data_IF_531152725848
#
_entry.id   IF_531152725848
#
_cell.length_a   1.000
_cell.length_b   1.000
_cell.length_c   1.000
_cell.angle_alpha   90.00
_cell.angle_beta   90.00
_cell.angle_gamma   90.00
#
_symmetry.space_group_name_H-M   'P 1'
#
loop_
_entity.id
_entity.type
_entity.pdbx_description
1 polymer ?
#
# COMPACT_ATOMS: atom_id res chain seq x y z
N UNK A 1 -3.76 -5.67 -28.99
CA UNK A 1 -4.26 -5.05 -27.16
C UNK A 1 -4.73 -6.41 -26.61
N UNK A 2 -3.94 -7.23 -26.01
CA UNK A 2 -4.22 -8.26 -25.71
C UNK A 2 -5.18 -7.92 -23.83
N UNK A 3 -6.13 -8.61 -23.87
CA UNK A 3 -7.05 -8.27 -22.83
C UNK A 3 -6.26 -8.46 -21.58
N UNK A 4 -6.24 -7.19 -20.86
CA UNK A 4 -5.12 -7.37 -19.50
C UNK A 4 -6.02 -8.20 -18.51
N UNK A 5 -7.26 -8.33 -18.54
CA UNK A 5 -8.05 -8.81 -17.65
C UNK A 5 -8.11 -10.65 -17.50
N UNK A 6 -7.55 -11.14 -18.46
CA UNK A 6 -7.26 -12.99 -17.99
C UNK A 6 -5.71 -12.85 -17.48
N UNK A 7 -4.86 -12.19 -17.01
CA UNK A 7 -3.57 -12.39 -16.26
C UNK A 7 -3.74 -14.08 -15.47
N UNK A 8 -3.09 -14.80 -15.57
CA UNK A 8 -2.97 -15.76 -14.51
C UNK A 8 -2.57 -15.43 -12.83
N UNK A 9 -1.93 -14.08 -12.43
CA UNK A 9 -2.21 -13.30 -11.32
C UNK A 9 -3.77 -13.30 -10.89
N UNK A 10 -4.66 -12.48 -11.90
CA UNK A 10 -5.66 -11.90 -11.24
C UNK A 10 -6.60 -13.44 -11.09
N UNK A 11 -6.51 -13.98 -11.98
CA UNK A 11 -7.17 -15.44 -11.98
C UNK A 11 -7.26 -15.95 -10.69
N UNK A 12 -5.66 -15.90 -10.24
CA UNK A 12 -5.45 -16.25 -8.49
C UNK A 12 -6.25 -15.62 -7.60
N UNK A 13 -6.15 -14.34 -7.70
CA UNK A 13 -6.69 -13.42 -6.49
C UNK A 13 -8.19 -13.66 -6.69
N UNK A 14 -8.81 -13.59 -7.77
CA UNK A 14 -10.28 -14.24 -7.72
C UNK A 14 -10.49 -14.76 -7.15
N UNK A 15 -9.80 -16.27 -7.22
CA UNK A 15 -9.81 -17.24 -6.70
C UNK A 15 -9.68 -17.23 -4.82
N UNK A 16 -8.66 -16.52 -4.37
CA UNK A 16 -8.87 -16.22 -3.26
C UNK A 16 -9.65 -15.32 -2.67
N UNK A 17 -10.59 -14.77 -3.52
CA UNK A 17 -11.41 -13.64 -2.78
C UNK A 17 -12.87 -14.60 -2.62
N UNK A 18 -12.66 -15.55 -2.95
CA UNK A 18 -13.99 -16.33 -3.10
C UNK A 18 -14.58 -16.71 -1.75
N UNK A 19 -13.84 -17.10 -0.74
CA UNK A 19 -14.21 -17.21 0.64
C UNK A 19 -15.09 -16.11 1.19
N UNK A 20 -14.58 -14.94 0.72
CA UNK A 20 -15.71 -13.64 1.07
C UNK A 20 -16.61 -13.56 0.01
N UNK A 21 -16.65 -13.48 -0.89
CA UNK A 21 -18.19 -14.02 -2.17
C UNK A 21 -19.01 -14.94 -1.19
N UNK A 22 -18.54 -15.57 -0.80
CA UNK A 22 -19.41 -16.78 -0.14
C UNK A 22 -19.74 -16.01 1.19
N UNK A 23 -19.44 -14.99 2.27
CA UNK A 23 -20.10 -14.80 3.06
C UNK A 23 -21.12 -13.81 2.75
N UNK A 24 -22.55 -13.93 3.70
CA UNK A 24 -23.65 -12.99 3.83
C UNK A 24 -22.54 -11.43 3.87
N UNK A 25 -23.27 -10.32 3.53
CA UNK A 25 -23.35 -9.39 3.87
C UNK A 25 -22.87 -8.92 5.39
N UNK A 26 -23.94 -9.47 6.22
CA UNK A 26 -23.71 -9.04 7.79
C UNK A 26 -22.45 -10.18 8.49
N UNK A 27 -21.95 -10.85 7.72
CA UNK A 27 -20.59 -11.70 8.15
C UNK A 27 -19.59 -10.96 7.80
N UNK A 28 -20.10 -10.66 6.45
CA UNK A 28 -18.50 -9.95 5.64
C UNK A 28 -18.72 -8.53 6.32
N UNK A 29 -19.48 -7.91 7.05
CA UNK A 29 -19.43 -6.48 7.61
C UNK A 29 -18.98 -7.09 8.84
N UNK A 30 -19.11 -7.70 10.06
CA UNK A 30 -18.42 -7.75 10.93
C UNK A 30 -16.66 -8.42 11.06
N UNK A 31 -16.71 -9.18 9.91
CA UNK A 31 -15.16 -10.29 10.16
C UNK A 31 -14.46 -8.71 9.36
N UNK A 32 -14.81 -7.97 8.43
CA UNK A 32 -14.29 -6.40 8.03
C UNK A 32 -14.12 -5.79 9.53
N UNK A 33 -14.82 -5.36 10.26
CA UNK A 33 -14.96 -4.30 11.70
C UNK A 33 -14.11 -4.96 12.93
N UNK A 34 -14.11 -6.59 12.68
CA UNK A 34 -13.44 -7.03 13.52
C UNK A 34 -12.20 -6.97 13.36
N UNK A 35 -11.43 -7.11 11.75
CA UNK A 35 -9.73 -7.58 11.56
C UNK A 35 -9.75 -5.57 11.43
N UNK A 36 -10.18 -4.48 11.58
CA UNK A 36 -10.04 -3.37 11.82
C UNK A 36 -9.32 -3.41 12.99
N UNK A 37 -10.32 -3.19 13.64
CA UNK A 37 -9.87 -3.25 16.05
C UNK A 37 -8.24 -4.24 15.75
N UNK A 38 -8.11 -5.14 15.02
CA UNK A 38 -6.05 -5.99 15.12
C UNK A 38 -5.72 -4.89 14.72
N UNK A 39 -5.77 -4.07 13.58
CA UNK A 39 -4.94 -3.37 12.78
C UNK A 39 -4.59 -2.20 13.54
N UNK A 40 -5.59 -1.47 14.53
CA UNK A 40 -5.06 -0.35 15.01
C UNK A 40 -4.23 0.11 15.53
N UNK A 41 -3.51 1.53 15.85
CA UNK A 41 -2.43 1.71 16.60
C UNK A 41 -0.89 1.41 15.97
N UNK A 42 -0.98 0.81 14.40
CA UNK A 42 -0.18 -0.04 14.29
C UNK A 42 0.26 0.42 12.75
N UNK A 43 1.83 0.88 12.23
CA UNK A 43 2.23 0.17 11.30
C UNK A 43 2.15 -1.45 10.49
N UNK A 44 1.47 -1.19 9.39
CA UNK A 44 1.82 -2.45 9.01
C UNK A 44 2.34 -3.22 7.05
N UNK A 45 3.09 -3.57 7.42
CA UNK A 45 3.93 -3.96 6.24
C UNK A 45 2.96 -4.20 4.85
N UNK A 46 2.73 -3.73 3.61
CA UNK A 46 1.78 -4.55 2.74
C UNK A 46 1.73 -5.79 2.59
N UNK A 47 3.07 -6.40 2.67
CA UNK A 47 3.63 -8.32 2.93
C UNK A 47 2.77 -8.61 3.73
N UNK A 48 2.13 -8.19 4.76
CA UNK A 48 1.83 -9.25 5.97
C UNK A 48 0.42 -9.55 5.50
N UNK A 49 0.53 -11.00 5.70
CA UNK A 49 -0.95 -12.00 5.41
C UNK A 49 -1.69 -11.60 5.91
N UNK A 50 -2.20 -10.90 6.75
CA UNK A 50 -3.63 -10.44 7.25
C UNK A 50 -3.90 -9.29 6.36
N UNK A 51 -2.77 -8.62 6.40
CA UNK A 51 -3.48 -7.52 5.67
C UNK A 51 -4.50 -7.44 4.06
N UNK A 52 -3.83 -9.01 3.28
CA UNK A 52 -3.55 -9.24 2.14
C UNK A 52 -4.81 -10.15 1.88
N UNK A 53 -5.24 -10.78 3.21
CA UNK A 53 -6.47 -10.85 3.21
C UNK A 53 -7.70 -10.26 3.76
N UNK A 54 -7.47 -9.06 4.10
CA UNK A 54 -8.31 -8.02 4.53
C UNK A 54 -8.53 -7.13 3.09
N UNK A 55 -7.52 -7.28 2.53
CA UNK A 55 -7.54 -6.15 1.09
C UNK A 55 -8.49 -6.87 0.22
N UNK A 56 -8.33 -8.45 -0.16
CA UNK A 56 -9.54 -9.44 -0.73
C UNK A 56 -10.84 -9.03 -0.16
N UNK A 57 -11.09 -9.21 1.54
CA UNK A 57 -12.11 -8.95 1.36
C UNK A 57 -12.78 -7.05 1.57
N UNK A 58 -11.87 -6.70 1.40
CA UNK A 58 -12.38 -5.14 0.86
C UNK A 58 -12.66 -4.58 -0.36
N UNK A 59 -12.18 -5.63 -1.39
CA UNK A 59 -12.32 -5.25 -2.52
C UNK A 59 -13.64 -6.47 -3.17
N UNK A 60 -14.05 -7.46 -2.38
CA UNK A 60 -15.53 -7.60 -2.05
C UNK A 60 -16.31 -7.08 -1.86
N UNK A 61 -16.29 -6.34 -0.71
CA UNK A 61 -16.57 -5.17 0.30
C UNK A 61 -17.03 -4.20 -0.38
N UNK A 62 -16.58 -3.36 -0.99
CA UNK A 62 -16.46 -2.13 -1.81
C UNK A 62 -17.23 -2.70 -2.96
N UNK A 63 -17.78 -3.32 -3.76
CA UNK A 63 -17.89 -4.24 -5.01
C UNK A 63 -19.84 -3.71 -3.99
N UNK A 64 -20.25 -4.38 -3.21
CA UNK A 64 -21.18 -4.85 -2.44
C UNK A 64 -21.42 -3.64 -1.44
N UNK A 65 -20.94 -2.66 -1.47
CA UNK A 65 -21.12 -1.22 -0.96
C UNK A 65 -21.35 -1.75 0.63
N UNK A 66 -20.74 -2.92 1.19
CA UNK A 66 -21.10 -3.22 2.59
C UNK A 66 -20.87 -2.07 3.58
N UNK A 67 -19.80 -1.01 3.40
CA UNK A 67 -20.10 -0.24 4.40
C UNK A 67 -21.08 1.25 4.46
N UNK A 68 -21.47 1.68 3.87
CA UNK A 68 -23.07 2.04 3.15
C UNK A 68 -24.02 1.09 3.49
N UNK A 69 -23.85 -0.38 3.47
CA UNK A 69 -25.19 -1.17 4.12
C UNK A 69 -25.31 -0.56 5.93
N UNK A 70 -24.29 -0.20 6.36
CA UNK A 70 -24.29 0.30 8.17
C UNK A 70 -24.57 -1.09 8.98
N UNK A 71 -24.04 -2.19 8.32
CA UNK A 71 -24.71 -3.88 9.22
C UNK A 71 -23.37 -4.38 10.61
N UNK A 72 -22.09 -3.42 10.35
CA UNK A 72 -22.00 -3.39 11.26
C UNK A 72 -21.17 -1.81 11.91
N UNK A 73 -20.59 -1.62 13.36
CA UNK A 73 -20.33 -0.80 13.67
C UNK A 73 -18.86 -0.83 13.32
N UNK A 74 -18.35 0.41 12.77
CA UNK A 74 -17.05 0.50 12.13
C UNK A 74 -16.25 1.03 13.53
N UNK A 75 -15.00 0.35 13.76
CA UNK A 75 -14.05 0.46 15.20
C UNK A 75 -14.25 2.21 15.22
N UNK A 76 -13.93 3.12 16.15
CA UNK A 76 -14.64 4.03 16.58
C UNK A 76 -13.16 5.24 16.14
N UNK A 77 -11.91 4.49 16.01
CA UNK A 77 -10.64 4.99 15.90
C UNK A 77 -11.10 5.48 14.25
N UNK A 78 -11.29 4.56 13.61
CA UNK A 78 -11.88 4.96 11.89
C UNK A 78 -12.29 6.08 11.25
N UNK A 79 -12.20 6.91 11.08
CA UNK A 79 -13.52 7.99 10.35
C UNK A 79 -13.58 7.60 8.96
N UNK A 80 -14.44 7.99 8.32
CA UNK A 80 -15.03 7.72 6.73
C UNK A 80 -14.05 8.80 5.97
N UNK A 81 -13.23 7.62 4.91
CA UNK A 81 -12.07 7.73 3.99
C UNK A 81 -13.26 8.58 3.05
N UNK A 82 -12.83 9.94 2.20
CA UNK A 82 -13.65 10.72 1.77
C UNK A 82 -14.27 10.17 0.10
N UNK A 83 -13.04 8.91 -0.19
CA UNK A 83 -12.98 8.46 -2.10
C UNK A 83 -14.24 7.81 -1.63
N UNK A 84 -14.41 6.94 -0.92
CA UNK A 84 -15.41 5.79 -0.88
C UNK A 84 -16.47 5.68 0.15
N UNK A 85 -16.06 6.21 1.18
CA UNK A 85 -16.91 6.09 2.41
C UNK A 85 -17.00 4.94 3.26
N UNK A 86 -15.88 3.99 3.12
CA UNK A 86 -15.50 3.07 3.96
C UNK A 86 -14.71 3.83 4.92
N UNK A 87 -14.22 2.69 6.16
CA UNK A 87 -13.08 3.17 7.19
C UNK A 87 -11.99 3.82 6.83
N UNK A 88 -11.35 4.74 7.09
CA UNK A 88 -9.81 5.25 6.83
C UNK A 88 -8.95 4.23 7.14
N UNK A 89 -8.34 3.83 5.96
CA UNK A 89 -7.14 2.52 5.72
C UNK A 89 -6.10 3.12 4.68
N UNK A 90 -4.74 3.56 5.28
CA UNK A 90 -4.12 4.63 3.92
C UNK A 90 -3.20 3.78 4.07
N UNK A 91 -2.44 3.72 2.43
CA UNK A 91 -1.45 3.15 2.05
C UNK A 91 -0.15 3.99 1.64
N UNK A 92 0.73 3.83 2.13
CA UNK A 92 1.88 4.60 1.43
C UNK A 92 2.50 3.87 0.88
N UNK A 93 3.15 4.66 -0.36
CA UNK A 93 3.82 3.80 -1.76
C UNK A 93 5.03 4.82 -2.08
N UNK A 94 5.71 4.14 -2.97
CA UNK A 94 7.08 5.37 -3.02
C UNK A 94 6.22 6.55 -4.06
N UNK A 95 5.33 6.30 -4.78
CA UNK A 95 4.87 7.71 -5.75
C UNK A 95 3.86 8.31 -4.36
N UNK A 96 4.08 8.44 -3.28
CA UNK A 96 3.46 9.45 -2.71
C UNK A 96 3.30 10.82 -2.83
N UNK A 97 3.86 11.83 -3.34
CA UNK A 97 3.98 13.00 -3.90
C UNK A 97 3.31 12.94 -5.18
N UNK A 98 2.97 11.59 -6.44
CA UNK A 98 2.01 12.30 -7.38
C UNK A 98 0.64 11.58 -6.53
N UNK A 99 0.47 9.98 -5.81
CA UNK A 99 -0.84 9.98 -5.50
C UNK A 99 -1.27 10.36 -4.07
N UNK A 100 -0.49 10.62 -3.20
CA UNK A 100 -0.74 10.81 -1.99
C UNK A 100 -0.98 9.33 -1.59
N UNK A 101 -1.84 9.60 -0.17
CA UNK A 101 -1.97 8.13 0.57
C UNK A 101 -3.05 7.37 -0.11
N UNK A 102 -3.13 5.82 -0.32
CA UNK A 102 -4.14 5.23 -1.32
C UNK A 102 -4.34 4.44 -0.12
N UNK A 103 -6.17 4.44 -0.54
CA UNK A 103 -7.54 3.93 0.15
C UNK A 103 -7.08 2.38 -0.36
N UNK A 104 -7.25 1.40 0.36
CA UNK A 104 -7.10 -0.15 0.94
C UNK A 104 -8.28 -0.29 0.37
N UNK A 105 -9.46 0.21 0.36
CA UNK A 105 -10.38 -0.26 0.01
C UNK A 105 -10.79 -0.12 -1.72
N UNK A 106 -10.54 1.16 -2.19
CA UNK A 106 -11.25 1.23 -3.34
C UNK A 106 -9.89 1.64 -4.56
N UNK A 107 -8.70 1.85 -3.97
CA UNK A 107 -7.11 1.90 -4.67
C UNK A 107 -7.38 3.19 -4.94
N UNK A 108 -8.17 4.41 -4.64
CA UNK A 108 -8.10 5.63 -5.01
C UNK A 108 -7.40 6.63 -3.87
N UNK A 109 -6.83 7.63 -4.24
CA UNK A 109 -5.80 8.92 -2.84
C UNK A 109 -7.38 8.95 -1.59
N UNK A 110 -6.86 9.21 -0.87
CA UNK A 110 -7.44 8.79 0.45
C UNK A 110 -7.37 10.14 1.22
N UNK A 111 -5.87 10.39 0.80
CA UNK A 111 -5.24 11.48 1.55
C UNK A 111 -4.51 12.16 0.49
N UNK A 112 -4.52 13.33 0.06
CA UNK A 112 -4.14 13.71 -1.15
C UNK A 112 -2.52 14.70 -0.82
N UNK A 113 -1.44 14.60 -1.30
CA UNK A 113 -0.12 14.45 -0.52
C UNK A 113 -0.05 16.29 -0.13
N UNK A 114 -0.68 17.15 -0.40
CA UNK A 114 -0.76 18.42 -0.37
C UNK A 114 -1.62 18.57 0.99
N UNK A 115 -2.47 17.68 1.59
CA UNK A 115 -3.32 17.50 2.45
C UNK A 115 -2.67 16.87 3.39
N UNK A 116 -1.47 16.30 3.56
CA UNK A 116 -0.72 15.43 4.59
C UNK A 116 -0.32 16.64 5.78
N UNK A 117 -0.01 16.10 7.03
CA UNK A 117 0.84 16.62 7.99
C UNK A 117 2.30 17.98 8.13
N UNK A 118 1.80 18.59 7.60
CA UNK A 118 3.34 19.49 7.69
C UNK A 118 4.52 18.77 8.08
N UNK A 119 4.58 18.68 9.16
CA UNK A 119 5.22 17.70 10.23
C UNK A 119 6.00 16.49 9.17
N UNK A 120 5.34 15.88 8.40
CA UNK A 120 5.43 14.48 7.91
C UNK A 120 5.79 14.71 5.91
N UNK A 121 4.84 15.78 5.83
CA UNK A 121 5.16 16.23 4.27
C UNK A 121 6.53 15.86 3.58
N UNK A 122 7.20 16.75 4.53
CA UNK A 122 8.31 17.46 3.76
C UNK A 122 9.42 16.43 3.89
N UNK A 123 9.00 15.46 5.06
CA UNK A 123 9.84 14.38 4.82
C UNK A 123 9.94 12.82 4.48
N UNK A 124 8.25 12.94 3.83
CA UNK A 124 7.75 12.01 2.61
C UNK A 124 8.16 12.65 1.35
N UNK A 125 8.42 14.12 1.46
CA UNK A 125 9.36 14.60 0.00
C UNK A 125 10.21 14.20 -0.36
N UNK A 126 10.95 14.07 0.69
CA UNK A 126 12.68 13.86 0.67
C UNK A 126 12.76 12.40 0.60
N UNK A 127 12.28 11.69 1.09
CA UNK A 127 12.29 10.36 0.84
C UNK A 127 11.72 10.29 -0.53
N UNK A 128 10.95 10.51 -0.80
CA UNK A 128 10.42 9.83 -2.32
C UNK A 128 10.97 10.47 -3.37
N UNK A 129 11.68 11.72 -3.40
CA UNK A 129 12.43 12.58 -4.28
C UNK A 129 14.07 11.78 -4.50
N UNK A 130 14.63 10.93 -2.97
CA UNK A 130 15.81 10.21 -2.73
C UNK A 130 15.81 8.58 -3.23
N UNK A 131 14.08 8.29 -3.29
CA UNK A 131 13.55 7.15 -3.58
C UNK A 131 13.41 7.07 -5.20
N UNK A 132 13.51 7.86 -5.57
CA UNK A 132 12.51 8.06 -7.35
C UNK A 132 14.25 7.71 -8.51
N UNK A 133 15.38 8.68 -8.37
CA UNK A 133 16.35 7.76 -9.16
C UNK A 133 16.87 6.82 -8.57
N UNK A 134 16.61 6.19 -7.75
CA UNK A 134 17.52 4.95 -7.31
C UNK A 134 16.43 3.87 -7.99
N UNK A 135 14.71 4.10 -8.05
CA UNK A 135 14.28 3.26 -8.99
C UNK A 135 13.88 3.46 -10.11
N UNK A 136 14.50 4.28 -10.72
CA UNK A 136 14.33 4.40 -12.24
C UNK A 136 15.61 3.66 -13.06
N UNK A 137 16.42 3.35 -11.85
CA UNK A 137 17.79 2.21 -12.55
C UNK A 137 16.75 1.25 -13.15
N UNK A 138 16.00 0.32 -12.89
CA UNK A 138 15.36 -0.59 -13.18
C UNK A 138 14.74 -0.10 -14.59
N UNK A 139 14.08 1.18 -14.90
CA UNK A 139 13.72 1.59 -15.96
C UNK A 139 14.42 1.88 -17.02
N UNK A 140 15.87 1.95 -16.98
CA UNK A 140 16.68 2.82 -17.81
C UNK A 140 16.69 2.58 -19.16
N UNK A 141 16.77 3.02 -20.65
CA UNK A 141 17.16 2.47 -21.54
C UNK A 141 17.95 1.81 -22.22
N UNK A 142 18.53 1.94 -22.81
CA UNK A 142 20.07 1.02 -23.42
C UNK A 142 20.82 2.44 -23.54
N UNK A 143 20.57 3.62 -23.77
CA UNK A 143 21.37 4.89 -24.27
C UNK A 143 22.47 4.29 -22.64
N UNK A 144 21.38 4.60 -21.20
CA UNK A 144 21.46 5.03 -20.26
C UNK A 144 22.60 4.17 -19.52
N UNK A 145 21.82 3.05 -19.95
CA UNK A 145 22.93 1.32 -19.57
C UNK A 145 24.14 1.34 -20.05
N UNK A 146 24.78 1.60 -21.33
CA UNK A 146 25.34 1.93 -22.19
C UNK A 146 26.51 3.01 -21.36
N UNK A 147 25.56 4.27 -20.99
CA UNK A 147 26.28 5.23 -20.24
C UNK A 147 27.18 4.70 -18.93
N UNK A 148 26.47 3.77 -18.14
CA UNK A 148 27.46 3.11 -17.52
C UNK A 148 28.96 2.16 -17.78
N UNK A 149 29.78 1.71 -16.82
CA UNK A 149 30.60 0.80 -16.96
C UNK A 149 29.97 -1.05 -16.91
N UNK A 150 29.12 -1.11 -15.65
CA UNK A 150 28.62 -2.11 -15.45
C UNK A 150 26.83 -1.57 -14.74
N UNK A 151 26.13 -1.99 -15.75
CA UNK A 151 24.59 -2.01 -15.59
C UNK A 151 24.45 -3.00 -14.27
N UNK A 152 24.55 -4.20 -14.04
CA UNK A 152 24.53 -5.22 -13.41
C UNK A 152 24.74 -5.06 -11.52
N UNK A 153 25.94 -4.08 -11.78
CA UNK A 153 26.80 -3.44 -10.55
C UNK A 153 25.36 -2.31 -10.13
N UNK A 154 25.25 -1.40 -10.81
CA UNK A 154 24.30 -0.03 -10.77
C UNK A 154 22.69 -0.53 -10.24
N UNK A 155 22.33 -1.80 -10.66
CA UNK A 155 21.37 -2.33 -10.63
C UNK A 155 21.38 -3.05 -8.81
N UNK A 156 22.32 -3.98 -8.33
CA UNK A 156 22.70 -4.67 -7.49
C UNK A 156 22.88 -3.35 -6.18
N UNK A 157 23.54 -2.15 -6.74
CA UNK A 157 23.32 -0.82 -5.47
C UNK A 157 22.00 -0.37 -5.45
N UNK A 158 21.07 0.18 -6.52
CA UNK A 158 19.93 0.36 -6.65
C UNK A 158 19.21 -0.39 -6.06
N UNK A 159 19.22 -1.88 -5.74
CA UNK A 159 18.12 -2.35 -4.74
C UNK A 159 18.63 -2.49 -3.65
N UNK A 160 20.08 -2.18 -3.25
CA UNK A 160 20.24 -2.57 -1.82
C UNK A 160 20.19 -1.27 -1.09
N UNK A 161 20.12 -0.14 -2.24
CA UNK A 161 19.27 1.91 -1.58
C UNK A 161 18.08 2.00 -1.69
N UNK A 162 17.48 1.20 -2.07
CA UNK A 162 16.05 1.04 -1.77
C UNK A 162 15.47 0.04 -0.44
N UNK A 163 15.99 -1.30 -0.48
CA UNK A 163 15.94 -1.83 1.01
C UNK A 163 16.21 -1.12 2.08
N UNK A 164 16.90 0.08 1.93
CA UNK A 164 17.35 0.62 3.11
C UNK A 164 16.23 2.13 3.16
N UNK A 165 16.12 2.37 2.25
CA UNK A 165 14.53 3.28 1.69
C UNK A 165 13.82 3.16 2.67
N UNK A 166 13.47 1.85 2.19
CA UNK A 166 12.05 0.79 2.38
C UNK A 166 12.41 0.81 4.09
N UNK A 167 13.29 0.72 4.42
CA UNK A 167 13.54 0.56 6.22
C UNK A 167 13.17 1.97 6.79
N UNK A 168 13.76 3.01 6.24
CA UNK A 168 13.37 4.61 6.56
C UNK A 168 12.21 4.41 7.03
N UNK A 169 11.68 4.02 5.82
CA UNK A 169 10.04 4.72 5.70
C UNK A 169 9.64 3.99 6.82
N UNK A 170 9.57 2.63 7.30
CA UNK A 170 8.93 1.83 8.03
C UNK A 170 9.34 1.91 9.46
N UNK A 171 10.97 2.77 9.65
CA UNK A 171 10.96 2.92 11.00
C UNK A 171 10.93 4.67 11.46
N UNK A 172 10.93 5.15 10.19
CA UNK A 172 11.38 7.06 11.03
C UNK A 172 9.70 7.41 10.28
N UNK A 173 9.25 7.40 9.02
CA UNK A 173 7.93 7.69 8.38
C UNK A 173 6.98 7.52 9.21
N UNK A 174 6.58 5.87 9.16
CA UNK A 174 5.68 5.47 9.72
C UNK A 174 5.14 6.21 10.97
N UNK A 175 5.17 5.75 12.00
CA UNK A 175 5.44 6.26 13.58
C UNK A 175 4.72 7.61 13.25
N UNK A 176 4.93 8.53 12.72
CA UNK A 176 4.77 10.03 12.13
C UNK A 176 3.54 9.80 11.79
N UNK A 177 3.60 9.03 10.94
CA UNK A 177 2.14 9.45 9.97
C UNK A 177 0.68 8.21 11.35
N UNK A 178 1.31 7.43 11.60
CA UNK A 178 0.40 7.07 13.31
C UNK A 178 -0.34 8.30 14.28
N UNK A 179 0.40 9.15 14.21
CA UNK A 179 0.16 10.26 14.84
C UNK A 179 -0.83 10.99 14.44
N UNK A 180 -1.56 10.65 13.14
CA UNK A 180 -2.48 10.98 12.34
C UNK A 180 -4.03 10.29 11.94
N UNK A 181 -3.54 9.19 11.86
CA UNK A 181 -4.12 7.72 11.40
C UNK A 181 -4.25 6.82 12.47
N UNK A 182 -5.22 5.75 12.47
CA UNK A 182 -5.78 4.49 13.03
C UNK A 182 -4.80 3.78 12.38
N UNK A 183 -4.38 3.65 11.48
CA UNK A 183 -3.49 2.70 10.97
C UNK A 183 -2.47 3.63 9.77
N UNK A 184 -1.43 2.89 9.29
CA UNK A 184 -1.08 3.11 8.46
C UNK A 184 -0.03 1.61 7.88
N UNK A 185 -0.17 1.67 6.55
CA UNK A 185 0.30 0.52 5.90
C UNK A 185 1.57 1.14 4.62
N UNK A 186 2.85 0.14 4.53
CA UNK A 186 3.59 0.71 3.57
C UNK A 186 3.64 -0.32 3.04
N UNK A 187 3.90 -0.02 1.81
CA UNK A 187 4.32 -1.10 -0.10
C UNK A 187 6.24 -1.45 0.87
N UNK A 188 5.94 -2.17 1.31
CA UNK A 188 7.56 -2.97 1.71
C UNK A 188 8.69 -3.40 0.69
N UNK A 189 8.21 -3.43 -0.18
CA UNK A 189 9.10 -4.41 -1.49
C UNK A 189 8.72 -3.29 -2.99
N UNK A 190 10.37 -3.68 -3.66
CA UNK A 190 10.01 -3.15 -5.14
C UNK A 190 10.44 -4.02 -6.17
N UNK A 191 9.39 -4.37 -6.60
CA UNK A 191 9.21 -5.56 -7.20
C UNK A 191 9.92 -4.77 -9.16
N UNK A 192 10.50 -3.98 -9.22
CA UNK A 192 11.16 -3.63 -10.20
C UNK A 192 12.87 -3.55 -9.97
N UNK A 193 13.28 -3.66 -8.47
CA UNK A 193 14.33 -3.91 -8.34
C UNK A 193 14.53 -5.12 -7.63
N UNK A 194 13.60 -5.96 -7.71
CA UNK A 194 13.82 -7.64 -7.07
C UNK A 194 13.72 -7.52 -6.10
N UNK A 195 13.47 -6.52 -5.02
CA UNK A 195 14.10 -6.02 -3.49
C UNK A 195 12.27 -6.50 -2.99
N UNK A 196 12.67 -7.70 -2.09
CA UNK A 196 11.56 -8.51 -1.25
C UNK A 196 11.34 -8.40 -0.04
N UNK A 197 10.11 -7.97 0.39
CA UNK A 197 10.01 -8.07 1.79
C UNK A 197 10.81 -8.30 2.72
N UNK A 198 11.03 -9.57 2.28
CA UNK A 198 12.41 -10.45 3.62
C UNK A 198 13.47 -9.83 3.51
N UNK A 199 13.99 -8.58 2.47
CA UNK A 199 14.78 -7.62 2.63
C UNK A 199 15.29 -6.81 3.14
N UNK A 200 13.82 -5.67 3.21
CA UNK A 200 13.44 -5.01 4.37
C UNK A 200 14.14 -5.07 5.37
N UNK A 201 15.08 -4.72 6.71
CA UNK A 201 15.59 -4.46 7.78
C UNK A 201 14.63 -3.04 8.47
N UNK A 202 13.72 -3.64 9.79
CA UNK A 202 13.33 -2.68 10.61
C UNK A 202 14.26 -2.24 11.70
#
# INVERSE_FOLDING_TARGET
MADESDSPVEKLWAEYSLIFRDFDDLTLARWMAQTLSQLEGRGWRLSHPLLGTYRLAAQVAHDRQIWLKRLANVPAAYPEAPCCRAPLVPLLTRDVIESGLVCQHCGGTIVAFEDLPDEVQGRLKQWAEEYAPIHAVAHWDDRQRKGVADYDRAFENAAKEAERLLGVAGRELLPKLLDHYPVIIWEDQDECLEVRPEDVEL
#
